data_IF_121388783274
#
_entry.id   IF_121388783274
#
_cell.length_a   1.000
_cell.length_b   1.000
_cell.length_c   1.000
_cell.angle_alpha   90.00
_cell.angle_beta   90.00
_cell.angle_gamma   90.00
#
_symmetry.space_group_name_H-M   'P 1'
#
loop_
_entity.id
_entity.type
_entity.pdbx_description
1 polymer ?
#
# COMPACT_ATOMS: atom_id res chain seq x y z
N UNK A 1 15.99 -22.09 18.88
CA UNK A 1 16.86 -21.57 17.16
C UNK A 1 16.01 -20.88 16.46
N UNK A 2 15.03 -22.08 15.81
CA UNK A 2 13.87 -21.10 14.58
C UNK A 2 13.04 -19.99 14.99
N UNK A 3 13.06 -19.66 16.54
CA UNK A 3 12.17 -18.75 17.05
C UNK A 3 12.94 -17.26 16.83
N UNK A 4 14.63 -17.17 17.13
CA UNK A 4 15.51 -16.83 16.79
C UNK A 4 15.79 -15.69 15.20
N UNK A 5 15.48 -16.91 14.54
CA UNK A 5 15.76 -17.00 13.11
C UNK A 5 14.59 -16.28 12.64
N UNK A 6 13.26 -16.91 12.54
CA UNK A 6 12.08 -16.05 12.41
C UNK A 6 12.41 -14.64 12.77
N UNK A 7 12.12 -14.27 14.13
CA UNK A 7 12.34 -13.08 14.46
C UNK A 7 13.61 -12.03 14.24
N UNK A 8 14.78 -12.84 13.27
CA UNK A 8 15.60 -11.69 12.88
C UNK A 8 15.06 -11.42 11.13
N UNK A 9 14.59 -12.37 11.18
CA UNK A 9 14.35 -12.40 9.15
C UNK A 9 13.00 -11.57 9.29
N UNK A 10 12.14 -11.30 9.98
CA UNK A 10 11.10 -10.34 10.26
C UNK A 10 11.77 -9.07 10.88
N UNK A 11 12.27 -8.94 11.56
CA UNK A 11 12.90 -7.65 11.52
C UNK A 11 13.73 -7.14 10.68
N UNK A 12 14.41 -7.86 9.60
CA UNK A 12 15.45 -7.36 8.98
C UNK A 12 14.46 -7.11 7.31
N UNK A 13 13.09 -7.97 7.43
CA UNK A 13 12.22 -7.54 6.13
C UNK A 13 11.12 -6.49 6.69
N UNK A 14 10.81 -6.15 7.67
CA UNK A 14 10.50 -4.90 8.24
C UNK A 14 11.41 -3.65 8.07
N UNK A 15 12.59 -3.64 8.62
CA UNK A 15 13.76 -2.65 8.32
C UNK A 15 13.51 -2.58 6.49
N UNK A 16 13.84 -3.33 5.70
CA UNK A 16 14.10 -3.27 4.95
C UNK A 16 13.07 -2.88 3.74
N UNK A 17 11.48 -3.14 4.22
CA UNK A 17 10.38 -2.69 3.54
C UNK A 17 10.38 -1.01 4.34
N UNK A 18 10.94 -0.23 5.56
CA UNK A 18 10.76 1.04 5.67
C UNK A 18 11.82 1.61 5.15
N UNK A 19 12.84 0.97 4.89
CA UNK A 19 14.05 1.67 4.34
C UNK A 19 13.47 1.96 2.80
N UNK A 20 13.04 0.50 1.93
CA UNK A 20 12.93 1.08 0.74
C UNK A 20 11.87 1.76 0.32
N UNK A 21 10.78 1.86 1.38
CA UNK A 21 9.35 3.02 1.28
C UNK A 21 10.26 4.40 1.42
N UNK A 22 11.45 4.33 2.38
CA UNK A 22 11.84 6.06 2.16
C UNK A 22 12.49 6.12 0.99
N UNK A 23 12.99 5.41 0.16
CA UNK A 23 14.06 5.74 -0.81
C UNK A 23 12.94 5.35 -1.32
N UNK A 24 12.07 5.28 -2.22
CA UNK A 24 10.85 5.53 -2.73
C UNK A 24 10.50 6.94 -3.08
N UNK A 25 9.84 7.37 -1.60
CA UNK A 25 9.84 8.62 -1.13
C UNK A 25 10.43 9.82 -1.51
N UNK A 26 11.97 9.31 -1.54
CA UNK A 26 13.08 10.53 -1.70
C UNK A 26 12.99 10.02 -3.46
N UNK A 27 13.01 8.94 -4.39
CA UNK A 27 12.76 9.10 -5.65
C UNK A 27 11.79 9.79 -6.20
N UNK A 28 10.38 9.41 -5.70
CA UNK A 28 9.09 10.74 -5.72
C UNK A 28 9.64 12.07 -5.95
N UNK A 29 10.44 12.08 -4.98
CA UNK A 29 10.81 13.71 -4.26
C UNK A 29 11.48 14.38 -5.67
N UNK A 30 12.66 13.30 -5.74
CA UNK A 30 13.37 13.82 -6.84
C UNK A 30 12.92 14.18 -8.15
N UNK A 31 11.71 13.45 -8.68
CA UNK A 31 10.97 12.77 -9.39
C UNK A 31 10.46 14.36 -9.99
N UNK A 32 9.44 14.67 -8.67
CA UNK A 32 8.47 15.27 -8.84
C UNK A 32 8.90 17.01 -9.42
N UNK A 33 10.39 17.12 -8.70
CA UNK A 33 11.18 18.49 -8.86
C UNK A 33 11.53 18.94 -9.61
N UNK A 34 12.47 17.40 -11.05
CA UNK A 34 12.48 17.22 -12.31
C UNK A 34 11.74 17.51 -13.18
N UNK A 35 11.21 16.70 -13.04
CA UNK A 35 10.03 16.76 -14.57
C UNK A 35 9.40 18.21 -14.13
N UNK A 36 8.46 18.40 -15.43
CA UNK A 36 7.54 19.27 -15.12
C UNK A 36 6.24 18.53 -14.37
N UNK A 37 4.99 19.30 -14.60
CA UNK A 37 4.22 18.52 -13.90
C UNK A 37 3.12 17.79 -14.54
N UNK A 38 3.37 18.17 -16.21
CA UNK A 38 2.71 17.13 -17.32
C UNK A 38 3.45 16.06 -17.36
N UNK A 39 4.75 15.99 -17.19
CA UNK A 39 5.72 15.33 -17.43
C UNK A 39 5.68 14.22 -16.41
N UNK A 40 5.33 14.43 -14.97
CA UNK A 40 5.38 13.45 -13.68
C UNK A 40 4.07 13.38 -13.90
N UNK A 41 2.83 13.57 -14.64
CA UNK A 41 1.57 13.29 -14.59
C UNK A 41 1.42 11.99 -15.52
N UNK A 42 2.60 12.37 -16.77
CA UNK A 42 2.90 11.25 -17.95
C UNK A 42 2.76 9.98 -17.05
N UNK A 43 3.90 10.36 -16.31
CA UNK A 43 4.70 8.96 -15.62
C UNK A 43 3.97 8.15 -14.71
N UNK A 44 2.82 9.24 -13.90
CA UNK A 44 1.99 8.65 -12.97
C UNK A 44 1.27 8.09 -13.42
N UNK A 45 0.61 8.43 -14.85
CA UNK A 45 -0.56 7.64 -15.31
C UNK A 45 0.11 6.06 -15.90
N UNK A 46 1.68 6.25 -16.93
CA UNK A 46 1.97 4.98 -17.07
C UNK A 46 2.23 3.80 -15.51
N UNK A 47 2.58 4.33 -14.63
CA UNK A 47 2.78 3.73 -13.09
C UNK A 47 1.15 3.25 -12.98
N UNK A 48 0.17 3.72 -13.14
CA UNK A 48 -1.17 3.71 -12.76
C UNK A 48 -1.86 2.43 -13.73
N UNK A 49 -1.79 2.71 -14.83
CA UNK A 49 -2.02 2.48 -16.49
C UNK A 49 -1.40 0.48 -16.10
N UNK A 50 0.11 0.70 -15.82
CA UNK A 50 0.56 -0.62 -15.94
C UNK A 50 0.55 -1.42 -14.10
N UNK A 51 0.39 -0.72 -13.21
CA UNK A 51 -0.29 -1.10 -11.95
C UNK A 51 -1.68 -2.13 -12.28
N UNK A 52 -2.79 -1.86 -13.13
CA UNK A 52 -3.92 -2.38 -13.41
C UNK A 52 -3.50 -4.01 -14.25
N UNK A 53 -2.50 -3.69 -15.15
CA UNK A 53 -1.77 -5.13 -16.10
C UNK A 53 -1.33 -5.65 -15.01
N UNK A 54 -0.79 -5.32 -14.01
CA UNK A 54 0.45 -6.13 -13.16
C UNK A 54 -0.71 -7.10 -11.77
N UNK A 55 -1.87 -6.84 -11.77
CA UNK A 55 -3.12 -7.32 -10.67
C UNK A 55 -3.67 -8.20 -11.61
N UNK A 56 -3.89 -7.70 -13.07
CA UNK A 56 -4.33 -9.16 -14.08
C UNK A 56 -3.20 -9.65 -14.56
N UNK A 57 -2.12 -9.47 -15.08
CA UNK A 57 -0.92 -10.27 -15.18
C UNK A 57 -0.35 -11.32 -13.56
N UNK A 58 -0.36 -10.91 -12.51
CA UNK A 58 -0.29 -11.85 -11.07
C UNK A 58 -1.64 -13.36 -11.14
N UNK A 59 -2.71 -13.40 -11.66
CA UNK A 59 -3.09 -14.52 -11.93
C UNK A 59 -3.42 -15.85 -10.98
N UNK A 60 -3.18 -14.91 -9.80
CA UNK A 60 -3.16 -15.81 -8.43
C UNK A 60 -2.09 -16.61 -8.61
N UNK A 61 -0.73 -16.51 -9.48
CA UNK A 61 -0.04 -17.45 -9.14
C UNK A 61 0.80 -17.40 -7.94
N UNK A 62 1.14 -16.47 -7.66
CA UNK A 62 2.19 -16.49 -6.45
C UNK A 62 1.62 -17.22 -5.05
N UNK A 63 0.20 -17.32 -4.99
CA UNK A 63 -0.28 -17.94 -3.76
C UNK A 63 -0.70 -19.37 -3.88
N UNK A 64 -0.70 -19.78 -5.20
CA UNK A 64 -0.80 -20.99 -5.71
C UNK A 64 0.55 -21.57 -5.71
N UNK A 65 1.47 -21.23 -6.37
CA UNK A 65 2.75 -21.41 -6.26
C UNK A 65 3.33 -21.70 -4.56
N UNK A 66 3.29 -21.34 -3.60
CA UNK A 66 3.28 -21.30 -2.49
C UNK A 66 2.77 -22.28 -1.53
N UNK A 67 1.30 -22.63 -2.26
CA UNK A 67 0.31 -23.73 -1.61
C UNK A 67 0.82 -24.73 -2.27
N UNK A 68 1.24 -24.95 -3.17
CA UNK A 68 1.67 -26.16 -4.21
C UNK A 68 3.12 -26.81 -3.11
N UNK A 69 3.68 -25.99 -3.62
CA UNK A 69 5.46 -26.17 -3.31
C UNK A 69 5.36 -26.57 -1.55
N UNK A 70 4.07 -26.03 -0.52
CA UNK A 70 4.26 -26.27 0.69
C UNK A 70 3.67 -28.03 1.01
N UNK A 71 3.37 -28.39 -0.03
CA UNK A 71 2.69 -29.63 0.22
C UNK A 71 3.96 -31.10 0.45
N UNK A 72 3.32 -31.82 1.77
CA UNK A 72 4.31 -32.78 1.68
C UNK A 72 4.38 -33.84 0.82
N UNK A 73 6.14 -33.51 0.11
CA UNK A 73 6.61 -34.94 -1.09
C UNK A 73 6.35 -33.91 -2.28
N UNK A 74 6.08 -32.23 -2.38
CA UNK A 74 6.09 -31.50 -3.69
C UNK A 74 7.38 -31.41 -4.28
N UNK A 75 7.78 -31.97 -5.17
CA UNK A 75 8.86 -31.21 -6.84
C UNK A 75 8.77 -29.67 -6.27
N UNK A 76 9.47 -29.32 -5.67
CA UNK A 76 9.67 -28.00 -5.47
C UNK A 76 10.14 -27.19 -6.71
N UNK A 77 11.08 -27.73 -7.20
CA UNK A 77 11.73 -27.79 -8.65
C UNK A 77 11.00 -27.82 -9.81
N UNK A 78 9.66 -28.48 -9.92
CA UNK A 78 9.26 -28.56 -11.24
C UNK A 78 7.91 -27.98 -10.99
N UNK A 79 7.41 -27.81 -10.09
CA UNK A 79 6.12 -26.91 -9.67
C UNK A 79 6.65 -25.24 -9.92
N UNK A 80 8.15 -24.54 -9.22
CA UNK A 80 8.19 -23.77 -9.24
C UNK A 80 8.76 -22.81 -10.67
N UNK A 81 9.63 -24.02 -11.18
CA UNK A 81 9.82 -24.12 -12.53
C UNK A 81 8.89 -23.35 -13.86
N UNK A 82 7.22 -24.87 -13.68
CA UNK A 82 6.09 -24.74 -14.38
C UNK A 82 4.97 -23.08 -14.07
N UNK A 83 5.10 -23.24 -12.85
CA UNK A 83 4.84 -21.68 -12.38
C UNK A 83 5.20 -20.42 -13.12
N UNK A 84 6.86 -20.40 -12.66
CA UNK A 84 7.60 -19.49 -12.58
C UNK A 84 7.14 -18.95 -14.66
N UNK A 85 7.69 -20.19 -15.80
CA UNK A 85 7.86 -20.36 -16.95
C UNK A 85 6.10 -19.60 -17.76
N UNK A 86 4.76 -20.37 -16.92
CA UNK A 86 3.30 -20.22 -17.08
C UNK A 86 3.58 -17.87 -17.05
N UNK A 87 3.85 -17.81 -15.68
CA UNK A 87 4.07 -16.23 -15.56
C UNK A 87 4.80 -15.70 -16.74
N UNK A 88 5.96 -15.82 -16.92
CA UNK A 88 6.53 -15.01 -17.96
C UNK A 88 5.80 -15.03 -19.01
N UNK A 89 5.29 -15.88 -19.87
CA UNK A 89 4.74 -16.48 -20.84
C UNK A 89 3.14 -15.69 -20.60
N UNK A 90 2.31 -15.64 -19.30
CA UNK A 90 0.85 -14.86 -19.22
C UNK A 90 1.16 -13.53 -18.85
N UNK A 91 2.59 -13.16 -18.40
CA UNK A 91 2.51 -11.72 -18.17
C UNK A 91 3.10 -10.92 -19.87
N UNK A 92 4.19 -11.99 -20.16
CA UNK A 92 4.34 -10.89 -21.26
C UNK A 92 2.85 -10.65 -22.53
N UNK A 93 1.95 -12.11 -22.44
CA UNK A 93 0.60 -11.40 -23.27
C UNK A 93 -0.09 -10.46 -22.64
N UNK A 94 -0.26 -10.20 -21.32
CA UNK A 94 -0.86 -9.05 -20.56
C UNK A 94 -0.47 -7.64 -20.72
N UNK A 95 1.21 -7.67 -20.16
CA UNK A 95 1.98 -6.31 -20.61
C UNK A 95 1.92 -5.82 -22.21
N UNK A 96 1.96 -7.04 -23.33
CA UNK A 96 2.74 -7.02 -24.86
C UNK A 96 0.60 -6.37 -25.28
N UNK A 97 -0.10 -6.53 -24.42
CA UNK A 97 -1.52 -6.25 -25.04
C UNK A 97 -1.53 -4.88 -24.39
N UNK A 98 -1.21 -4.26 -23.21
CA UNK A 98 -1.31 -3.03 -22.67
C UNK A 98 -0.88 -1.70 -23.37
N UNK A 99 -0.05 -1.65 -24.39
CA UNK A 99 0.03 -0.79 -25.23
C UNK A 99 -1.05 -0.36 -26.51
N UNK A 100 -1.92 -1.51 -26.86
CA UNK A 100 -2.56 -1.62 -27.49
C UNK A 100 -4.03 -1.47 -26.64
N UNK A 101 -4.16 -1.52 -25.94
CA UNK A 101 -5.45 -1.22 -24.32
C UNK A 101 -5.39 0.70 -24.77
N UNK A 102 -4.08 1.07 -24.25
CA UNK A 102 -3.62 2.34 -24.18
C UNK A 102 -4.45 3.12 -25.30
N UNK A 103 -3.83 2.78 -26.66
CA UNK A 103 -4.77 3.32 -27.65
C UNK A 103 -6.10 3.83 -27.76
N UNK A 104 -7.27 3.29 -27.04
CA UNK A 104 -8.55 3.35 -26.66
C UNK A 104 -8.77 4.61 -25.56
N UNK A 105 -7.18 5.27 -24.70
CA UNK A 105 -7.54 6.12 -23.91
C UNK A 105 -6.76 7.21 -24.71
N UNK A 106 -8.09 8.59 -24.17
CA UNK A 106 -7.50 10.12 -24.36
C UNK A 106 -5.81 10.43 -23.97
N UNK A 107 -5.07 9.25 -24.08
CA UNK A 107 -3.53 9.92 -23.21
C UNK A 107 -2.47 10.17 -24.47
N UNK A 108 -1.51 11.11 -24.05
CA UNK A 108 -0.73 12.02 -25.58
C UNK A 108 0.36 11.14 -25.46
N UNK A 109 0.46 11.41 -26.74
CA UNK A 109 2.22 10.38 -27.78
C UNK A 109 2.68 9.77 -26.59
N UNK A 110 3.19 10.84 -25.60
CA UNK A 110 4.30 10.45 -24.23
C UNK A 110 3.94 9.76 -23.44
N UNK A 111 2.69 10.03 -23.18
CA UNK A 111 2.42 8.82 -21.94
C UNK A 111 2.32 7.27 -22.87
N UNK A 112 1.75 7.12 -24.07
CA UNK A 112 1.92 5.83 -24.71
C UNK A 112 3.04 5.35 -25.17
N UNK A 113 4.12 6.10 -25.40
CA UNK A 113 5.70 5.45 -25.54
C UNK A 113 5.95 5.20 -24.17
N UNK A 114 5.98 6.35 -22.92
CA UNK A 114 6.36 5.94 -21.71
C UNK A 114 5.73 4.64 -21.26
N UNK A 115 4.21 4.54 -21.51
CA UNK A 115 3.45 3.19 -21.00
C UNK A 115 4.04 1.65 -21.86
N UNK A 116 4.52 2.04 -23.04
CA UNK A 116 5.29 0.80 -23.69
C UNK A 116 6.75 0.72 -23.80
N UNK A 117 7.46 1.64 -23.03
CA UNK A 117 8.77 1.47 -22.15
C UNK A 117 8.58 0.68 -21.08
N UNK A 118 7.69 1.77 -20.11
CA UNK A 118 7.36 0.93 -18.71
C UNK A 118 6.58 -0.48 -18.35
N UNK A 119 5.82 -1.06 -19.25
CA UNK A 119 5.79 -2.31 -19.18
C UNK A 119 6.41 -3.28 -19.69
N UNK A 120 7.78 -2.97 -19.78
CA UNK A 120 8.99 -3.92 -19.45
C UNK A 120 9.26 -4.00 -17.96
N UNK A 121 9.22 -2.96 -17.46
CA UNK A 121 9.53 -2.75 -15.92
C UNK A 121 8.83 -3.59 -15.42
N UNK A 122 7.05 -3.33 -15.73
CA UNK A 122 6.21 -4.42 -15.32
C UNK A 122 6.60 -5.54 -15.10
N UNK A 123 6.71 -6.54 -16.30
CA UNK A 123 6.86 -7.47 -17.11
C UNK A 123 8.06 -8.34 -15.77
N UNK A 124 8.96 -7.34 -15.76
CA UNK A 124 9.93 -7.93 -14.66
C UNK A 124 10.00 -7.79 -13.45
N UNK A 125 9.02 -7.03 -12.93
CA UNK A 125 8.48 -7.30 -11.53
C UNK A 125 7.74 -8.13 -11.25
N UNK A 126 6.49 -8.71 -12.32
CA UNK A 126 5.62 -10.02 -12.26
C UNK A 126 6.44 -11.13 -11.97
N UNK A 127 7.64 -11.25 -12.87
CA UNK A 127 8.93 -12.40 -12.46
C UNK A 127 9.43 -12.82 -11.66
N UNK A 128 9.46 -11.41 -10.74
CA UNK A 128 10.57 -11.26 -9.66
C UNK A 128 9.29 -11.56 -8.58
N UNK A 129 7.58 -11.26 -8.54
CA UNK A 129 6.91 -11.02 -7.39
C UNK A 129 6.37 -12.72 -7.17
N UNK A 130 6.18 -13.39 -8.80
CA UNK A 130 6.22 -15.28 -8.49
C UNK A 130 6.84 -15.70 -7.50
N UNK A 131 8.45 -15.12 -7.89
CA UNK A 131 9.23 -16.21 -6.92
C UNK A 131 9.50 -16.07 -5.95
N UNK A 132 8.69 -14.83 -5.11
CA UNK A 132 8.60 -14.57 -3.81
C UNK A 132 8.08 -15.42 -3.10
N UNK A 133 7.27 -16.89 -3.89
CA UNK A 133 6.29 -17.38 -3.05
C UNK A 133 7.63 -18.78 -2.38
N UNK A 134 8.72 -19.10 -3.22
CA UNK A 134 9.47 -20.01 -2.98
C UNK A 134 10.43 -19.20 -1.73
N UNK A 135 10.93 -17.88 -1.70
CA UNK A 135 11.52 -17.16 -0.29
C UNK A 135 10.34 -17.73 0.63
N UNK A 136 9.49 -17.09 0.57
CA UNK A 136 8.26 -17.15 1.57
C UNK A 136 7.84 -18.59 2.74
N UNK A 137 8.06 -19.51 1.42
CA UNK A 137 7.86 -21.50 2.03
C UNK A 137 8.62 -21.58 2.59
N UNK A 138 9.91 -21.31 2.42
CA UNK A 138 11.14 -20.88 3.43
C UNK A 138 11.55 -19.66 4.39
N UNK A 139 10.25 -19.12 4.63
CA UNK A 139 10.51 -17.96 5.44
C UNK A 139 11.88 -17.39 5.78
N UNK A 140 12.22 -17.18 4.29
CA UNK A 140 13.56 -16.00 3.94
C UNK A 140 13.26 -14.86 2.52
N UNK A 141 12.38 -13.95 3.65
CA UNK A 141 11.67 -12.82 3.12
C UNK A 141 12.66 -11.73 2.71
N UNK A 142 13.98 -11.31 4.24
CA UNK A 142 14.63 -11.23 4.11
C UNK A 142 15.68 -10.66 2.65
N UNK A 143 15.61 -11.95 1.68
CA UNK A 143 16.29 -11.91 0.55
C UNK A 143 15.54 -10.98 -0.55
N UNK A 144 14.14 -11.07 -0.61
CA UNK A 144 13.67 -10.60 -1.50
C UNK A 144 13.41 -8.68 -0.87
N UNK A 145 13.52 -8.79 0.11
CA UNK A 145 13.87 -7.53 0.76
C UNK A 145 14.74 -6.72 0.45
N UNK A 146 16.11 -7.37 0.60
CA UNK A 146 17.38 -6.87 0.03
C UNK A 146 17.38 -6.25 -1.43
N UNK A 147 16.73 -7.51 -2.12
CA UNK A 147 16.91 -7.35 -3.81
C UNK A 147 16.07 -6.13 -3.90
N UNK A 148 14.43 -5.87 -3.21
CA UNK A 148 13.92 -4.68 -3.69
C UNK A 148 14.87 -3.16 -2.88
N UNK A 149 15.58 -3.29 -1.82
CA UNK A 149 16.27 -2.15 -1.90
C UNK A 149 17.31 -1.56 -2.94
N UNK A 150 18.08 -3.17 -2.81
CA UNK A 150 19.21 -2.69 -4.42
C UNK A 150 18.06 -2.46 -4.96
N UNK A 151 17.33 -2.97 -5.68
CA UNK A 151 16.74 -2.14 -6.67
C UNK A 151 16.10 -0.46 -6.62
N UNK A 152 15.89 -0.10 -5.33
CA UNK A 152 15.81 1.08 -5.18
C UNK A 152 16.87 2.02 -5.19
N UNK A 153 17.76 1.57 -4.89
CA UNK A 153 18.98 2.50 -4.55
C UNK A 153 19.60 2.59 -5.84
N UNK A 154 19.52 1.51 -6.67
CA UNK A 154 20.23 1.92 -8.01
C UNK A 154 19.25 2.80 -8.63
N UNK A 155 17.94 2.53 -8.86
CA UNK A 155 16.60 3.23 -9.65
C UNK A 155 16.86 4.87 -9.09
N UNK A 156 17.39 5.36 -7.62
CA UNK A 156 17.52 6.40 -7.39
C UNK A 156 19.22 6.93 -7.51
N UNK A 157 19.98 6.22 -7.89
CA UNK A 157 21.34 6.91 -8.89
C UNK A 157 21.25 6.92 -10.19
N UNK A 158 19.98 6.54 -11.08
CA UNK A 158 19.89 6.19 -12.42
C UNK A 158 19.33 7.62 -12.62
N UNK A 159 18.28 7.57 -11.57
CA UNK A 159 17.26 9.19 -11.36
C UNK A 159 18.49 10.07 -11.52
N UNK A 160 19.17 10.27 -10.13
CA UNK A 160 20.13 11.06 -10.21
C UNK A 160 20.65 11.47 -11.80
N UNK A 161 21.34 10.62 -12.29
CA UNK A 161 22.52 10.68 -12.99
C UNK A 161 21.33 10.97 -14.43
N UNK A 162 20.07 10.65 -15.01
CA UNK A 162 19.51 11.55 -15.74
C UNK A 162 18.54 12.50 -16.07
N UNK A 163 19.12 13.43 -14.63
CA UNK A 163 18.48 14.40 -14.54
C UNK A 163 19.95 15.20 -14.50
N UNK A 164 21.12 14.87 -13.56
CA UNK A 164 22.01 15.64 -14.16
C UNK A 164 23.10 15.55 -15.90
N UNK A 165 22.47 14.36 -16.80
CA UNK A 165 22.44 14.27 -18.00
C UNK A 165 21.46 14.84 -19.17
N UNK A 166 20.28 15.22 -18.35
CA UNK A 166 19.09 15.88 -18.86
C UNK A 166 18.66 15.00 -19.97
N UNK A 167 18.88 13.77 -19.82
CA UNK A 167 18.41 12.71 -21.05
C UNK A 167 16.60 12.76 -21.10
N UNK A 168 16.07 13.69 -20.28
CA UNK A 168 14.32 13.52 -20.96
C UNK A 168 13.81 12.44 -20.17
N UNK A 169 12.30 12.62 -20.86
CA UNK A 169 11.28 11.92 -19.90
C UNK A 169 11.40 9.92 -20.09
N UNK A 170 11.70 10.12 -21.28
CA UNK A 170 12.36 8.34 -21.45
C UNK A 170 13.14 8.02 -20.52
N UNK A 171 14.39 8.59 -20.61
CA UNK A 171 15.39 7.97 -19.81
C UNK A 171 14.84 7.90 -18.32
N UNK A 172 14.16 8.50 -17.80
CA UNK A 172 13.71 8.68 -16.42
C UNK A 172 12.45 7.24 -16.18
N UNK A 173 11.39 7.43 -17.13
CA UNK A 173 11.09 6.02 -17.32
C UNK A 173 11.83 4.56 -17.77
N UNK A 174 12.81 4.74 -18.52
CA UNK A 174 13.64 3.60 -18.44
C UNK A 174 14.79 3.16 -16.95
N UNK A 175 14.73 3.94 -16.32
CA UNK A 175 15.21 4.05 -15.15
C UNK A 175 14.28 3.00 -13.90
N UNK A 176 13.01 3.28 -14.22
CA UNK A 176 11.76 2.15 -13.58
C UNK A 176 12.18 0.98 -14.10
N UNK A 177 12.24 0.84 -15.31
CA UNK A 177 12.72 -0.52 -15.71
C UNK A 177 14.09 -1.45 -15.91
N UNK A 178 15.21 -0.53 -15.74
CA UNK A 178 16.44 -0.87 -15.21
C UNK A 178 16.64 -1.35 -13.75
N UNK A 179 15.64 -0.79 -12.83
CA UNK A 179 15.57 -1.35 -11.17
C UNK A 179 14.92 -2.44 -11.59
N UNK A 180 13.93 -2.58 -12.08
CA UNK A 180 12.72 -4.05 -12.28
C UNK A 180 13.65 -5.02 -12.73
N UNK A 181 14.62 -4.74 -13.82
CA UNK A 181 15.03 -5.95 -14.43
C UNK A 181 16.32 -6.36 -13.09
N UNK A 182 17.05 -5.36 -12.42
CA UNK A 182 17.96 -5.79 -11.64
C UNK A 182 17.18 -6.12 -10.38
N UNK A 183 16.04 -5.92 -9.91
CA UNK A 183 15.39 -6.59 -9.00
C UNK A 183 14.94 -8.11 -9.26
N UNK A 184 14.63 -8.23 -10.41
CA UNK A 184 14.24 -9.49 -10.96
C UNK A 184 15.30 -10.43 -11.26
N UNK A 185 16.20 -10.21 -11.43
CA UNK A 185 17.54 -11.04 -11.54
C UNK A 185 18.29 -11.26 -10.49
N UNK A 186 18.27 -10.46 -9.25
CA UNK A 186 18.74 -10.48 -8.20
C UNK A 186 17.94 -12.08 -7.41
N UNK A 187 15.96 -11.77 -7.75
CA UNK A 187 15.33 -12.45 -7.11
C UNK A 187 15.33 -13.99 -7.83
N UNK A 188 15.77 -13.99 -9.11
CA UNK A 188 15.66 -15.05 -9.70
C UNK A 188 16.66 -16.06 -9.73
N UNK A 189 17.89 -15.04 -9.90
CA UNK A 189 19.62 -15.53 -8.99
C UNK A 189 19.41 -16.49 -7.46
N UNK A 190 18.79 -15.50 -7.18
CA UNK A 190 18.85 -16.89 -5.28
C UNK A 190 17.73 -17.57 -5.23
N UNK A 191 16.65 -17.43 -5.94
CA UNK A 191 15.76 -18.71 -6.57
C UNK A 191 16.16 -20.08 -7.30
N UNK A 192 16.63 -19.47 -8.12
CA UNK A 192 17.72 -20.53 -9.49
C UNK A 192 18.90 -20.94 -8.50
N UNK A 193 19.20 -20.71 -7.70
CA UNK A 193 20.37 -21.10 -6.70
C UNK A 193 19.62 -22.54 -5.31
N UNK A 194 18.50 -21.82 -5.33
CA UNK A 194 17.81 -22.40 -4.21
C UNK A 194 16.85 -23.65 -4.51
N UNK A 195 16.41 -23.78 -5.92
CA UNK A 195 15.33 -24.84 -5.87
C UNK A 195 15.92 -25.51 -7.28
N UNK A 196 16.79 -24.81 -8.31
CA UNK A 196 17.40 -25.29 -9.17
C UNK A 196 16.16 -25.18 -10.21
N UNK A 197 15.94 -23.37 -10.62
CA UNK A 197 14.53 -22.97 -11.60
C UNK A 197 15.38 -22.91 -13.14
N UNK A 198 14.52 -23.60 -14.20
CA UNK A 198 14.34 -23.89 -15.46
C UNK A 198 13.32 -23.18 -16.11
N UNK A 199 13.26 -23.01 -16.97
CA UNK A 199 12.27 -22.75 -18.01
C UNK A 199 11.92 -24.22 -18.64
N UNK A 200 10.40 -24.41 -17.98
CA UNK A 200 9.33 -25.42 -18.15
C UNK A 200 8.15 -25.37 -19.05
N UNK A 201 8.09 -25.98 -19.91
CA UNK A 201 6.70 -25.90 -20.51
C UNK A 201 6.02 -26.94 -21.04
N UNK A 202 4.86 -27.18 -20.34
CA UNK A 202 3.92 -28.24 -20.18
C UNK A 202 2.82 -28.05 -20.19
N UNK A 203 1.87 -27.87 -21.39
CA UNK A 203 0.27 -27.22 -21.38
C UNK A 203 -0.48 -27.34 -20.97
N UNK A 204 -0.81 -29.17 -20.56
CA UNK A 204 -1.57 -29.46 -19.68
C UNK A 204 -1.35 -29.44 -18.31
N UNK A 205 -0.02 -29.39 -17.68
CA UNK A 205 0.23 -28.52 -16.56
C UNK A 205 -0.30 -26.95 -16.40
N UNK A 206 0.02 -26.48 -17.46
CA UNK A 206 -0.50 -24.88 -17.16
C UNK A 206 -1.88 -24.65 -17.07
N UNK A 207 -2.73 -25.38 -17.83
CA UNK A 207 -4.24 -25.63 -17.86
C UNK A 207 -4.61 -26.36 -16.38
N UNK A 208 -3.79 -26.89 -15.79
CA UNK A 208 -3.56 -27.22 -14.44
C UNK A 208 -3.67 -25.63 -13.61
N UNK A 209 -2.52 -25.37 -13.57
CA UNK A 209 -2.36 -24.06 -12.88
C UNK A 209 -3.78 -22.93 -12.96
N UNK A 210 -4.02 -22.75 -14.90
CA UNK A 210 -5.20 -21.83 -14.80
C UNK A 210 -6.19 -22.33 -14.17
N UNK A 211 -6.74 -22.79 -14.05
CA UNK A 211 -8.19 -23.55 -13.48
C UNK A 211 -8.00 -23.37 -11.97
N UNK A 212 -7.02 -24.04 -11.67
CA UNK A 212 -6.86 -23.59 -10.16
C UNK A 212 -6.32 -22.29 -9.30
N UNK A 213 -5.84 -21.41 -10.45
CA UNK A 213 -5.09 -19.84 -9.93
C UNK A 213 -6.50 -19.17 -10.45
N UNK A 214 -6.74 -19.46 -11.40
CA UNK A 214 -8.00 -18.29 -11.74
C UNK A 214 -8.85 -17.51 -10.78
N UNK A 215 -9.92 -18.26 -9.83
CA UNK A 215 -10.70 -17.42 -8.68
C UNK A 215 -9.68 -16.65 -7.78
N UNK A 216 -8.32 -17.30 -7.53
CA UNK A 216 -7.60 -16.47 -6.82
C UNK A 216 -7.44 -15.20 -7.38
N UNK A 217 -6.89 -15.06 -9.34
CA UNK A 217 -7.20 -13.85 -9.84
C UNK A 217 -8.42 -13.14 -9.83
N UNK A 218 -9.50 -13.46 -9.85
CA UNK A 218 -10.59 -13.02 -9.37
C UNK A 218 -10.55 -12.17 -8.63
N UNK A 219 -10.63 -12.49 -7.51
CA UNK A 219 -10.37 -11.77 -6.33
C UNK A 219 -9.24 -11.14 -6.43
N UNK A 220 -8.11 -11.25 -6.34
CA UNK A 220 -7.17 -9.94 -6.72
C UNK A 220 -7.48 -8.69 -7.70
N UNK A 221 -8.30 -9.00 -8.72
CA UNK A 221 -8.75 -7.90 -9.78
C UNK A 221 -9.70 -7.19 -8.96
N UNK A 222 -11.02 -7.67 -7.80
CA UNK A 222 -11.69 -7.30 -7.24
C UNK A 222 -11.18 -6.34 -6.38
N UNK A 223 -10.00 -6.87 -6.01
CA UNK A 223 -9.52 -5.83 -4.35
C UNK A 223 -8.67 -5.11 -5.00
N UNK A 224 -7.94 -4.70 -6.39
CA UNK A 224 -7.44 -3.62 -6.95
C UNK A 224 -8.64 -2.61 -7.73
N UNK A 225 -9.75 -3.24 -7.66
CA UNK A 225 -10.89 -2.18 -8.34
C UNK A 225 -11.15 -1.47 -6.91
N UNK A 226 -11.01 -2.01 -6.08
CA UNK A 226 -11.52 -1.18 -4.35
C UNK A 226 -10.79 -0.23 -4.35
N UNK A 227 -9.04 -0.82 -4.27
CA UNK A 227 -8.24 0.58 -3.79
C UNK A 227 -7.63 1.41 -4.63
N UNK A 228 -8.19 1.31 -5.69
CA UNK A 228 -7.34 3.05 -6.74
C UNK A 228 -8.30 2.73 -7.75
N UNK A 229 -9.20 2.85 -7.95
CA UNK A 229 -10.33 3.03 -9.36
C UNK A 229 -9.76 4.18 -9.70
N UNK A 230 -10.09 5.40 -8.54
CA UNK A 230 -10.01 7.00 -8.80
C UNK A 230 -9.26 7.39 -9.62
N UNK A 231 -8.11 6.92 -9.45
CA UNK A 231 -6.55 7.46 -10.26
C UNK A 231 -6.96 6.79 -11.57
N UNK A 232 -6.92 6.13 -11.86
CA UNK A 232 -7.49 5.74 -13.36
C UNK A 232 -8.60 6.37 -14.23
N UNK A 233 -9.70 6.59 -12.85
CA UNK A 233 -11.08 7.51 -13.99
C UNK A 233 -10.54 8.94 -13.69
N UNK A 234 -9.71 8.98 -13.28
CA UNK A 234 -8.72 10.73 -12.94
C UNK A 234 -8.27 10.60 -14.71
N UNK A 235 -7.29 10.10 -15.26
CA UNK A 235 -6.60 10.16 -16.14
C UNK A 235 -7.51 9.83 -17.20
N UNK A 236 -8.67 9.56 -17.16
CA UNK A 236 -9.37 9.22 -18.03
C UNK A 236 -9.90 10.64 -18.99
N UNK A 237 -10.69 11.34 -17.72
CA UNK A 237 -11.27 12.40 -17.85
C UNK A 237 -10.45 13.88 -17.57
N UNK A 238 -9.22 13.49 -17.29
CA UNK A 238 -8.58 14.92 -16.97
C UNK A 238 -7.05 15.01 -17.52
N UNK A 239 -6.58 15.85 -17.88
CA UNK A 239 -4.86 16.20 -18.15
C UNK A 239 -3.85 15.71 -16.97
N UNK A 240 -3.18 15.10 -17.77
CA UNK A 240 -2.21 14.48 -16.99
C UNK A 240 -1.26 15.27 -15.89
N UNK A 241 -1.06 16.64 -15.57
CA UNK A 241 -0.89 17.32 -14.81
C UNK A 241 -1.77 17.08 -13.58
N UNK A 242 -2.99 17.41 -13.59
CA UNK A 242 -4.28 17.19 -12.76
C UNK A 242 -3.90 15.70 -12.13
N UNK A 243 -3.61 14.26 -12.79
CA UNK A 243 -3.37 13.32 -12.18
C UNK A 243 -1.97 13.28 -11.68
N UNK A 244 -1.02 13.83 -12.25
CA UNK A 244 0.41 14.05 -11.17
C UNK A 244 -0.31 14.91 -10.05
N UNK A 245 -0.72 15.73 -9.55
CA UNK A 245 -1.01 16.57 -8.71
C UNK A 245 -2.10 15.79 -7.89
N UNK A 246 -2.69 15.09 -7.92
CA UNK A 246 -3.11 13.87 -7.44
C UNK A 246 -2.71 12.59 -6.87
N UNK A 247 -1.88 11.96 -7.32
CA UNK A 247 -1.04 10.78 -7.36
C UNK A 247 -0.28 11.26 -6.47
N UNK A 248 1.03 12.46 -6.10
CA UNK A 248 1.83 12.85 -5.20
C UNK A 248 1.30 12.64 -3.73
N UNK A 249 -0.09 13.45 -3.64
CA UNK A 249 -0.50 13.11 -1.89
C UNK A 249 -1.19 11.57 -1.81
N UNK A 250 -1.55 11.10 -2.98
CA UNK A 250 -1.75 9.67 -2.46
C UNK A 250 -1.37 8.59 -2.23
N UNK A 251 0.27 8.61 -2.68
CA UNK A 251 1.45 8.02 -2.05
C UNK A 251 1.74 8.17 -1.05
N UNK A 252 1.47 9.24 0.01
CA UNK A 252 1.67 9.28 1.00
C UNK A 252 0.06 8.71 1.94
N UNK A 253 -0.68 8.57 1.90
CA UNK A 253 -1.88 7.45 1.85
C UNK A 253 -1.08 6.41 2.23
N UNK A 254 -0.78 5.44 0.24
CA UNK A 254 -0.52 4.06 0.47
C UNK A 254 0.72 4.29 1.08
N UNK A 255 1.57 4.98 1.71
CA UNK A 255 2.53 4.18 2.68
C UNK A 255 2.11 4.48 4.17
N UNK A 256 1.08 5.38 4.79
CA UNK A 256 0.44 5.25 6.06
C UNK A 256 -0.39 4.05 6.41
N UNK A 257 -1.10 3.62 5.25
CA UNK A 257 -2.39 2.87 5.51
C UNK A 257 -1.07 1.20 6.17
N UNK A 258 -0.38 1.33 5.93
CA UNK A 258 0.84 -0.46 6.19
C UNK A 258 0.38 -0.27 7.88
N UNK A 259 0.20 0.39 8.51
CA UNK A 259 0.58 0.80 10.00
C UNK A 259 -0.61 0.14 11.07
N UNK A 260 -1.82 0.75 10.13
CA UNK A 260 -2.95 -0.02 10.77
C UNK A 260 -2.94 -1.04 10.66
N UNK A 261 -2.90 -1.74 9.39
CA UNK A 261 -2.66 -3.38 9.16
C UNK A 261 -2.00 -4.16 9.45
N UNK A 262 -0.82 -3.52 10.32
CA UNK A 262 0.55 -4.10 11.46
C UNK A 262 0.19 -4.40 12.21
N UNK A 263 -0.65 -2.96 12.65
CA UNK A 263 -0.71 -3.36 14.58
C UNK A 263 -1.90 -4.26 14.85
N UNK A 264 -2.51 -4.10 13.87
CA UNK A 264 -4.39 -4.72 13.58
C UNK A 264 -3.93 -6.34 13.71
N UNK A 265 -3.08 -6.95 12.73
CA UNK A 265 -2.28 -8.22 12.54
C UNK A 265 -1.62 -8.68 13.46
N UNK A 266 -1.14 -7.91 14.29
CA UNK A 266 -0.28 -8.57 15.62
C UNK A 266 -1.64 -8.95 16.33
N UNK A 267 -2.26 -8.18 16.92
CA UNK A 267 -3.56 -8.58 17.74
C UNK A 267 -4.74 -9.23 17.29
N UNK A 268 -4.55 -9.90 16.00
CA UNK A 268 -5.67 -10.49 15.57
C UNK A 268 -5.34 -12.10 15.81
N UNK A 269 -4.48 -12.76 16.34
CA UNK A 269 -4.86 -14.38 17.07
C UNK A 269 -5.24 -14.33 18.54
N UNK A 270 -4.85 -12.71 19.22
CA UNK A 270 -5.46 -12.78 20.85
C UNK A 270 -7.04 -12.26 20.43
N UNK A 271 -7.36 -11.71 19.60
CA UNK A 271 -9.12 -11.41 18.91
C UNK A 271 -9.82 -12.58 18.43
N UNK A 272 -9.18 -13.57 17.49
CA UNK A 272 -10.21 -14.77 17.34
C UNK A 272 -9.67 -15.67 18.75
N UNK A 273 -9.06 -15.81 19.51
CA UNK A 273 -8.78 -16.62 20.18
C UNK A 273 -10.06 -16.20 21.30
N UNK A 274 -10.32 -14.57 21.49
CA UNK A 274 -11.40 -14.30 22.52
C UNK A 274 -12.74 -14.60 22.23
N UNK A 275 -13.03 -14.16 20.71
CA UNK A 275 -13.96 -14.36 20.06
C UNK A 275 -14.91 -15.56 20.11
N UNK A 276 -14.30 -16.18 19.82
CA UNK A 276 -14.66 -18.02 20.61
C UNK A 276 -14.94 -18.49 21.85
N UNK A 277 -13.86 -17.88 22.74
CA UNK A 277 -13.89 -18.17 24.57
C UNK A 277 -14.75 -17.71 25.59
N UNK A 278 -14.41 -16.15 24.56
CA UNK A 278 -15.12 -15.19 25.85
C UNK A 278 -15.08 -13.61 25.15
N UNK A 279 -16.56 -13.78 25.30
CA UNK A 279 -17.27 -12.40 24.48
C UNK A 279 -16.77 -10.81 25.28
N UNK A 280 -16.66 -11.16 26.20
CA UNK A 280 -15.94 -10.01 27.61
C UNK A 280 -15.05 -9.45 27.40
N UNK A 281 -13.70 -10.64 26.90
CA UNK A 281 -12.39 -10.19 27.03
C UNK A 281 -11.88 -9.83 25.62
N UNK A 282 -13.02 -10.64 24.91
CA UNK A 282 -12.92 -9.84 23.69
C UNK A 282 -13.61 -8.63 23.22
N UNK A 283 -14.47 -8.14 24.08
CA UNK A 283 -14.86 -6.64 24.33
C UNK A 283 -14.00 -5.98 24.64
N UNK A 284 -13.12 -6.18 25.50
CA UNK A 284 -11.97 -5.75 26.50
C UNK A 284 -10.80 -5.43 25.47
N UNK A 285 -10.34 -6.22 24.53
CA UNK A 285 -9.21 -6.29 23.83
C UNK A 285 -9.35 -5.27 22.43
N UNK A 286 -10.84 -5.79 22.13
CA UNK A 286 -11.30 -4.66 21.07
C UNK A 286 -11.32 -3.49 21.14
N UNK A 287 -12.17 -3.02 22.07
CA UNK A 287 -11.81 -1.48 22.59
C UNK A 287 -10.53 -1.25 23.36
N UNK A 288 -9.12 -1.67 23.62
CA UNK A 288 -8.05 -1.49 24.03
C UNK A 288 -7.42 -1.08 22.64
N UNK A 289 -7.71 -2.12 21.46
CA UNK A 289 -7.34 -1.71 20.10
C UNK A 289 -8.01 -0.68 19.59
N UNK A 290 -8.86 -0.56 19.53
CA UNK A 290 -9.45 1.06 19.32
C UNK A 290 -8.91 2.37 19.96
N UNK A 291 -8.60 2.01 21.31
CA UNK A 291 -8.01 2.93 22.11
C UNK A 291 -6.94 3.72 21.43
N UNK A 292 -6.17 2.91 21.14
CA UNK A 292 -4.65 2.85 20.68
C UNK A 292 -4.74 3.39 19.37
N UNK A 293 -5.71 3.15 18.21
CA UNK A 293 -5.72 3.22 17.18
C UNK A 293 -6.62 5.01 16.98
N UNK A 294 -7.31 5.31 18.07
CA UNK A 294 -7.84 6.72 18.56
C UNK A 294 -6.36 7.54 18.15
N UNK A 295 -5.74 7.56 19.18
CA UNK A 295 -4.45 7.92 19.79
C UNK A 295 -3.20 7.72 18.99
N UNK A 296 -3.49 6.96 17.65
CA UNK A 296 -2.50 7.26 16.75
C UNK A 296 -2.82 7.84 15.84
N UNK A 297 -4.31 7.61 14.95
CA UNK A 297 -5.10 8.64 14.13
C UNK A 297 -5.23 9.88 13.85
N UNK A 298 -5.60 10.10 15.08
CA UNK A 298 -6.45 11.62 15.63
C UNK A 298 -5.30 12.19 15.55
N UNK A 299 -4.41 12.24 15.48
CA UNK A 299 -2.75 13.34 15.72
C UNK A 299 -2.11 13.53 14.25
N UNK A 300 -2.07 12.22 13.82
CA UNK A 300 -1.47 11.98 12.10
C UNK A 300 -2.36 12.69 11.35
N UNK A 301 -4.01 13.00 11.15
CA UNK A 301 -4.75 13.53 10.52
C UNK A 301 -4.88 15.04 11.19
N UNK A 302 -4.67 15.37 12.22
CA UNK A 302 -4.77 16.73 12.79
C UNK A 302 -3.32 17.49 12.54
N UNK A 303 -2.08 16.40 12.99
CA UNK A 303 -0.78 16.96 12.55
C UNK A 303 -0.75 17.52 10.93
N UNK A 304 -0.95 16.26 10.25
CA UNK A 304 -0.55 16.78 8.83
C UNK A 304 -1.59 17.79 8.44
N UNK A 305 -2.37 18.27 9.31
CA UNK A 305 -3.13 19.30 8.62
C UNK A 305 -2.12 20.88 8.42
N UNK A 306 -1.48 20.78 9.79
CA UNK A 306 -0.16 21.92 9.76
C UNK A 306 0.77 21.78 8.80
N UNK A 307 0.97 20.36 8.88
CA UNK A 307 2.37 19.51 7.65
C UNK A 307 2.24 19.90 6.45
N UNK A 308 0.99 19.96 5.78
CA UNK A 308 1.13 19.42 4.91
C UNK A 308 1.42 20.24 3.29
N UNK A 309 1.62 21.34 3.65
CA UNK A 309 2.60 22.69 2.83
C UNK A 309 3.49 21.99 2.85
N UNK A 310 4.68 21.39 4.12
CA UNK A 310 5.75 21.29 4.29
C UNK A 310 6.06 19.82 3.55
N UNK A 311 5.44 18.99 3.74
CA UNK A 311 5.42 17.61 3.11
C UNK A 311 5.05 17.77 1.67
N UNK A 312 4.59 18.44 1.33
CA UNK A 312 3.96 18.95 -0.21
C UNK A 312 5.14 18.97 -0.66
N UNK A 313 5.96 20.17 -0.33
CA UNK A 313 7.18 21.16 -0.75
C UNK A 313 8.36 19.93 -0.43
N UNK A 314 8.36 19.16 0.13
CA UNK A 314 9.32 18.41 0.69
C UNK A 314 9.76 17.28 -0.76
N UNK A 315 8.56 16.83 -1.31
CA UNK A 315 8.32 15.76 -1.94
C UNK A 315 7.97 16.92 -4.03
N UNK A 316 7.35 17.65 -4.16
CA UNK A 316 7.06 18.36 -4.76
C UNK A 316 7.88 19.82 -5.18
N UNK A 317 8.06 20.19 -4.17
CA UNK A 317 8.89 21.46 -4.24
C UNK A 317 8.60 22.88 -4.67
N UNK A 318 7.03 23.01 -4.44
CA UNK A 318 6.00 24.38 -4.82
C UNK A 318 4.94 23.83 -6.18
N UNK A 319 6.02 22.98 -6.97
CA UNK A 319 4.95 22.63 -7.97
C UNK A 319 3.82 21.82 -7.98
N UNK A 320 3.29 21.62 -6.68
CA UNK A 320 1.89 21.33 -6.57
C UNK A 320 1.12 22.11 -5.52
N UNK A 321 0.77 22.89 -5.42
CA UNK A 321 -0.43 23.95 -4.66
C UNK A 321 -1.50 22.96 -4.28
N UNK A 322 -1.93 22.74 -4.92
CA UNK A 322 -3.61 22.15 -5.01
C UNK A 322 -2.91 20.38 -3.90
N UNK A 323 -2.05 20.15 -4.24
CA UNK A 323 -1.77 18.66 -3.16
C UNK A 323 -2.06 19.08 -1.83
N UNK A 324 -1.83 20.10 -1.06
CA UNK A 324 -1.31 20.27 0.74
C UNK A 324 -2.91 19.99 0.92
N UNK A 325 -4.33 20.20 0.22
CA UNK A 325 -5.22 20.75 0.88
C UNK A 325 -5.76 18.59 0.50
N UNK A 326 -5.45 18.46 -1.16
CA UNK A 326 -5.68 17.19 -1.23
C UNK A 326 -5.34 16.45 -0.38
N UNK A 327 -3.94 16.12 -0.12
CA UNK A 327 -3.39 15.25 1.59
C UNK A 327 -4.24 15.11 2.61
N UNK A 328 -4.63 16.69 2.72
CA UNK A 328 -5.68 17.07 3.77
C UNK A 328 -7.22 16.21 4.09
N UNK A 329 -7.60 15.99 2.63
CA UNK A 329 -8.35 14.97 2.62
C UNK A 329 -8.83 13.82 2.91
N UNK A 330 -7.35 13.30 1.96
CA UNK A 330 -7.15 11.85 1.88
C UNK A 330 -6.47 11.48 3.38
N UNK A 331 -5.99 12.64 4.66
CA UNK A 331 -5.56 11.91 5.62
C UNK A 331 -7.09 11.93 6.74
N UNK A 332 -7.87 12.33 6.23
CA UNK A 332 -9.37 12.29 6.81
C UNK A 332 -9.59 10.78 6.26
N UNK A 333 -9.43 9.99 5.29
CA UNK A 333 -9.68 8.79 4.70
C UNK A 333 -8.84 7.73 5.48
N UNK A 334 -7.12 8.03 5.46
CA UNK A 334 -6.60 7.48 6.57
C UNK A 334 -6.80 7.43 7.95
N UNK A 335 -7.05 8.24 8.65
CA UNK A 335 -7.92 7.97 9.77
C UNK A 335 -9.25 7.31 9.73
N UNK A 336 -9.77 7.39 8.74
CA UNK A 336 -11.23 5.87 9.17
C UNK A 336 -10.49 5.16 8.15
N UNK A 337 -9.83 4.23 7.55
CA UNK A 337 -8.95 3.19 7.58
C UNK A 337 -8.05 2.54 8.49
N UNK A 338 -7.76 3.50 9.27
CA UNK A 338 -7.23 3.25 10.81
C UNK A 338 -8.57 2.15 11.52
N UNK A 339 -9.73 2.86 11.85
CA UNK A 339 -10.73 1.99 12.18
C UNK A 339 -11.49 0.90 11.46
N UNK A 340 -11.09 1.45 9.84
CA UNK A 340 -11.63 -0.16 9.18
C UNK A 340 -10.79 -1.07 9.05
N UNK A 341 -9.49 -0.88 9.28
CA UNK A 341 -8.50 -2.14 9.34
C UNK A 341 -9.14 -2.74 10.51
N UNK A 342 -9.27 -2.56 12.00
CA UNK A 342 -9.63 -3.17 13.22
C UNK A 342 -10.94 -3.93 13.08
N UNK A 343 -11.89 -2.97 12.31
CA UNK A 343 -13.19 -3.78 11.96
C UNK A 343 -13.30 -4.99 11.22
N UNK A 344 -12.64 -4.60 10.30
CA UNK A 344 -12.61 -5.70 9.27
C UNK A 344 -11.78 -7.15 10.40
N UNK A 345 -10.96 -6.95 10.38
CA UNK A 345 -10.30 -7.50 11.46
C UNK A 345 -10.86 -8.67 12.56
N UNK A 346 -12.17 -7.80 13.07
CA UNK A 346 -12.86 -7.95 14.20
C UNK A 346 -14.20 -8.91 13.73
N UNK A 347 -14.42 -8.33 12.44
CA UNK A 347 -15.63 -9.18 11.60
C UNK A 347 -15.13 -10.31 11.18
N UNK A 348 -13.76 -10.95 10.79
CA UNK A 348 -12.97 -12.00 10.05
C UNK A 348 -12.91 -12.95 11.76
N UNK A 349 -12.72 -12.43 13.03
CA UNK A 349 -12.55 -13.29 14.22
C UNK A 349 -13.65 -13.78 14.36
N UNK A 350 -14.61 -12.58 14.18
CA UNK A 350 -16.26 -13.17 14.68
C UNK A 350 -16.74 -13.93 13.37
N UNK A 351 -15.96 -14.69 12.54
CA UNK A 351 -16.58 -15.30 11.52
C UNK A 351 -17.49 -14.59 10.55
N UNK A 352 -17.43 -13.87 10.36
CA UNK A 352 -18.07 -12.69 9.42
C UNK A 352 -17.40 -12.40 8.30
N UNK A 353 -16.68 -13.14 7.50
CA UNK A 353 -16.14 -13.33 6.25
C UNK A 353 -17.05 -12.77 4.97
N UNK A 354 -18.31 -13.84 5.57
CA UNK A 354 -19.43 -13.32 4.28
C UNK A 354 -19.91 -11.99 4.39
N UNK A 355 -20.19 -11.53 5.42
CA UNK A 355 -20.90 -9.82 5.82
C UNK A 355 -19.72 -8.49 5.51
N UNK A 356 -18.65 -9.32 5.35
CA UNK A 356 -17.43 -8.29 5.27
C UNK A 356 -16.89 -8.40 3.45
N UNK A 357 -17.02 -9.56 3.16
CA UNK A 357 -17.11 -9.50 1.45
C UNK A 357 -18.33 -8.98 0.87
N UNK A 358 -19.57 -8.83 1.48
CA UNK A 358 -20.35 -7.88 1.26
C UNK A 358 -20.70 -6.83 0.89
N UNK A 359 -20.35 -6.13 2.17
CA UNK A 359 -19.57 -4.66 2.25
C UNK A 359 -18.41 -4.55 1.77
N UNK A 360 -17.65 -5.01 1.47
CA UNK A 360 -16.19 -4.55 0.43
C UNK A 360 -17.20 -4.41 -0.63
N UNK A 361 -17.91 -5.33 -1.04
CA UNK A 361 -18.49 -5.49 -2.62
C UNK A 361 -19.32 -4.07 -2.89
N UNK A 362 -20.28 -3.59 -1.83
CA UNK A 362 -20.97 -2.30 -1.74
C UNK A 362 -20.05 -1.06 -1.72
N UNK A 363 -19.18 -1.19 -1.04
CA UNK A 363 -17.97 -0.21 -1.22
C UNK A 363 -17.51 -0.36 -2.33
N UNK A 364 -16.78 -1.33 -2.87
CA UNK A 364 -16.41 -1.38 -4.31
C UNK A 364 -17.40 -0.46 -5.23
N UNK A 365 -18.69 -0.81 -5.79
CA UNK A 365 -19.58 -0.16 -6.35
C UNK A 365 -20.08 1.01 -6.14
N UNK A 366 -20.09 1.16 -4.48
CA UNK A 366 -20.60 3.22 -4.44
C UNK A 366 -19.25 3.68 -4.86
N UNK A 367 -18.20 3.48 -4.64
CA UNK A 367 -16.39 3.97 -5.13
C UNK A 367 -16.54 4.39 -6.17
N UNK A 368 -16.86 3.16 -7.51
CA UNK A 368 -17.09 3.11 -8.36
C UNK A 368 -17.80 3.95 -9.13
N UNK A 369 -18.94 4.20 -8.78
CA UNK A 369 -20.42 4.41 -9.11
C UNK A 369 -19.74 6.08 -9.18
N UNK A 370 -19.72 6.31 -7.32
CA UNK A 370 -19.50 7.74 -7.32
C UNK A 370 -18.38 8.29 -7.80
N UNK A 371 -17.07 7.81 -8.13
CA UNK A 371 -15.96 8.21 -9.06
C UNK A 371 -16.23 8.69 -10.94
N UNK A 372 -17.40 7.67 -10.70
CA UNK A 372 -17.61 7.95 -12.31
C UNK A 372 -18.47 9.32 -12.74
N UNK A 373 -19.29 9.06 -11.95
CA UNK A 373 -20.37 10.63 -11.79
C UNK A 373 -19.32 11.87 -11.11
N UNK A 374 -18.72 11.84 -10.14
CA UNK A 374 -18.16 12.99 -9.17
C UNK A 374 -16.83 13.53 -10.83
N UNK A 375 -15.94 12.97 -10.55
CA UNK A 375 -14.74 12.93 -11.48
C UNK A 375 -14.66 13.82 -12.30
N UNK A 376 -16.02 13.67 -13.29
CA UNK A 376 -15.90 14.38 -14.50
C UNK A 376 -16.38 15.85 -13.85
N UNK A 377 -16.62 16.09 -12.98
CA UNK A 377 -17.17 17.55 -12.35
C UNK A 377 -16.34 18.18 -11.89
N UNK A 378 -15.73 17.22 -10.94
CA UNK A 378 -15.15 17.86 -9.74
C UNK A 378 -13.15 17.29 -9.57
N UNK A 379 -13.10 16.68 -10.88
CA UNK A 379 -11.74 16.38 -10.78
C UNK A 379 -11.10 15.75 -9.30
N UNK A 380 -10.01 16.13 -9.05
CA UNK A 380 -8.98 15.23 -8.00
C UNK A 380 -9.92 15.19 -7.00
N UNK A 381 -10.55 16.85 -6.15
CA UNK A 381 -11.84 16.84 -5.40
C UNK A 381 -12.60 15.83 -5.01
N UNK A 382 -12.88 15.20 -6.30
CA UNK A 382 -14.05 14.24 -6.14
C UNK A 382 -13.26 12.92 -5.95
N UNK A 383 -12.42 12.58 -6.44
CA UNK A 383 -11.47 11.60 -6.13
C UNK A 383 -11.70 11.44 -4.63
N UNK A 384 -10.73 12.45 -4.35
CA UNK A 384 -10.32 12.82 -2.80
C UNK A 384 -11.37 12.32 -1.56
N UNK A 385 -12.42 13.12 -2.16
CA UNK A 385 -13.94 13.15 -1.33
C UNK A 385 -14.48 11.65 -1.11
N UNK A 386 -14.57 10.89 -2.58
CA UNK A 386 -15.09 9.85 -2.76
C UNK A 386 -14.17 8.22 -2.29
N UNK A 387 -13.22 8.94 -1.72
CA UNK A 387 -12.06 7.58 -0.69
C UNK A 387 -12.75 7.83 0.24
N UNK A 388 -12.75 9.10 1.10
CA UNK A 388 -13.05 9.10 2.38
C UNK A 388 -14.96 8.64 2.49
N UNK A 389 -15.70 9.41 1.64
CA UNK A 389 -16.66 8.58 1.55
C UNK A 389 -16.67 7.15 2.02
N UNK A 390 -15.94 6.48 0.94
CA UNK A 390 -16.38 4.78 1.19
C UNK A 390 -16.14 4.77 1.89
N UNK A 391 -14.62 5.08 2.82
CA UNK A 391 -14.01 4.43 3.45
C UNK A 391 -15.07 4.51 4.78
N UNK A 392 -15.63 5.70 5.28
CA UNK A 392 -16.62 5.92 6.30
C UNK A 392 -18.13 5.12 6.12
N UNK A 393 -18.63 4.73 5.10
CA UNK A 393 -19.25 3.93 4.35
C UNK A 393 -19.20 2.34 4.76
N UNK A 394 -18.08 2.31 4.34
CA UNK A 394 -17.25 0.68 4.87
C UNK A 394 -17.10 0.68 6.12
N UNK A 395 -16.25 1.32 6.95
CA UNK A 395 -15.95 1.37 8.57
C UNK A 395 -17.72 1.88 9.02
N UNK A 396 -18.46 2.19 8.91
CA UNK A 396 -19.85 2.32 9.42
C UNK A 396 -20.28 1.27 9.56
N UNK A 397 -20.99 0.49 7.99
CA UNK A 397 -21.34 -1.04 8.13
C UNK A 397 -20.68 -1.94 8.41
N UNK A 398 -19.46 -2.35 8.78
CA UNK A 398 -18.69 -3.13 9.53
C UNK A 398 -18.83 -3.12 10.75
N UNK A 399 -18.99 -1.86 11.38
CA UNK A 399 -19.40 -1.59 12.80
C UNK A 399 -20.78 -1.85 13.54
N UNK A 400 -21.72 -1.46 12.18
CA UNK A 400 -22.62 -1.56 12.33
C UNK A 400 -22.87 -3.52 12.66
N UNK A 401 -22.38 -4.55 11.94
CA UNK A 401 -22.18 -5.74 11.82
C UNK A 401 -21.09 -6.37 12.82
N UNK A 402 -20.12 -5.48 13.33
CA UNK A 402 -19.56 -6.24 14.81
C UNK A 402 -20.75 -5.86 15.67
N UNK A 403 -21.49 -4.47 16.14
CA UNK A 403 -22.15 -4.48 17.05
C UNK A 403 -23.21 -5.49 17.09
N UNK A 404 -23.80 -5.98 15.83
CA UNK A 404 -25.04 -7.08 15.56
C UNK A 404 -24.27 -8.76 16.02
N UNK A 405 -23.52 -8.71 15.95
CA UNK A 405 -22.55 -9.79 16.45
C UNK A 405 -22.24 -9.95 17.34
N UNK A 406 -21.56 -8.98 18.30
CA UNK A 406 -20.76 -9.28 19.80
C UNK A 406 -21.17 -8.39 20.60
N UNK A 407 -22.70 -7.27 20.31
CA UNK A 407 -22.89 -6.20 21.07
C UNK A 407 -22.10 -5.46 21.66
N UNK A 408 -20.45 -5.23 20.81
CA UNK A 408 -20.04 -3.69 20.97
C UNK A 408 -20.45 -2.88 21.09
N UNK A 409 -19.87 -2.16 21.52
CA UNK A 409 -20.51 -0.87 21.01
C UNK A 409 -18.57 0.28 21.77
N UNK A 410 -18.17 1.20 20.87
CA UNK A 410 -16.87 1.73 20.98
C UNK A 410 -16.87 2.39 22.19
N UNK A 411 -16.32 2.83 23.25
CA UNK A 411 -16.25 3.57 24.44
C UNK A 411 -15.39 4.79 23.51
N UNK A 412 -16.05 6.60 23.62
CA UNK A 412 -14.94 7.24 23.30
C UNK A 412 -14.18 7.86 24.78
N UNK A 413 -14.14 7.40 25.66
CA UNK A 413 -13.38 7.95 26.80
C UNK A 413 -12.18 8.21 26.59
N UNK A 414 -11.13 7.91 25.86
CA UNK A 414 -9.96 7.89 25.37
C UNK A 414 -10.03 9.41 24.35
N UNK A 415 -11.18 9.22 23.63
CA UNK A 415 -11.58 10.28 22.68
C UNK A 415 -11.22 11.84 23.36
N UNK A 416 -12.01 12.22 24.52
CA UNK A 416 -11.86 13.48 25.16
C UNK A 416 -10.44 13.97 25.47
N UNK A 417 -9.46 12.72 26.04
CA UNK A 417 -8.43 12.87 26.59
C UNK A 417 -7.56 13.12 25.11
N UNK A 418 -7.55 12.30 24.70
CA UNK A 418 -6.63 12.64 23.60
C UNK A 418 -6.86 14.06 22.19
N UNK A 419 -8.66 14.43 22.65
CA UNK A 419 -9.09 16.04 21.99
C UNK A 419 -8.28 16.62 22.59
N UNK A 420 -7.99 16.89 23.98
CA UNK A 420 -6.99 17.90 25.15
C UNK A 420 -5.30 17.70 24.88
N UNK A 421 -5.12 16.13 24.39
CA UNK A 421 -3.58 16.18 24.38
C UNK A 421 -3.14 17.09 22.68
N UNK A 422 -4.37 16.86 21.77
CA UNK A 422 -4.36 17.25 20.55
C UNK A 422 -4.05 19.06 20.99
N UNK A 423 -4.40 19.59 21.17
CA UNK A 423 -4.31 21.28 21.71
C UNK A 423 -2.97 21.97 22.17
N UNK A 424 -1.80 21.21 22.88
CA UNK A 424 -0.86 21.60 22.91
C UNK A 424 0.47 21.17 21.33
N UNK A 425 -0.22 20.11 20.85
CA UNK A 425 0.17 20.00 19.50
C UNK A 425 0.34 20.84 18.31
N UNK A 426 -1.35 20.80 18.62
CA UNK A 426 -1.64 22.29 17.17
C UNK A 426 -1.01 23.01 17.24
N UNK A 427 -1.26 23.83 18.76
CA UNK A 427 -0.25 24.83 19.52
C UNK A 427 0.81 25.46 18.80
N UNK A 428 1.79 24.36 19.09
CA UNK A 428 2.66 24.17 18.66
C UNK A 428 3.08 24.11 17.09
N UNK A 429 2.11 23.50 16.29
CA UNK A 429 2.20 23.05 15.18
C UNK A 429 2.13 24.91 14.47
N UNK A 430 1.13 25.20 14.48
CA UNK A 430 0.77 26.24 14.41
C UNK A 430 1.90 27.63 14.69
N UNK A 431 2.23 27.76 15.80
CA UNK A 431 3.21 28.46 15.91
C UNK A 431 4.35 28.71 15.17
N UNK A 432 5.19 27.48 15.44
CA UNK A 432 6.16 27.24 14.26
C UNK A 432 5.96 26.65 12.93
N UNK A 433 4.74 26.50 12.61
CA UNK A 433 4.76 26.23 11.01
C UNK A 433 5.81 26.42 9.85
N UNK A 434 6.69 27.70 10.19
CA UNK A 434 7.43 28.04 9.15
C UNK A 434 9.06 27.65 9.50
N UNK A 435 9.06 26.36 10.89
CA UNK A 435 10.06 25.78 10.66
C UNK A 435 10.39 24.52 9.92
N UNK A 436 11.78 23.63 9.95
CA UNK A 436 12.11 23.03 9.34
C UNK A 436 11.06 21.66 9.77
N UNK A 437 10.58 21.02 8.73
CA UNK A 437 9.83 19.62 8.79
C UNK A 437 9.92 18.55 9.93
N UNK A 438 11.41 18.04 10.04
CA UNK A 438 11.76 17.55 10.60
C UNK A 438 11.68 18.11 12.68
N UNK A 439 11.97 19.26 12.45
CA UNK A 439 11.55 20.16 13.49
C UNK A 439 10.09 20.18 14.61
N UNK A 440 9.17 20.03 13.14
CA UNK A 440 7.88 20.40 13.19
C UNK A 440 7.15 19.12 13.75
N UNK A 441 7.33 17.41 12.85
CA UNK A 441 7.02 16.48 13.11
C UNK A 441 7.66 15.71 14.46
N UNK A 442 9.01 16.42 15.01
CA UNK A 442 9.43 15.96 16.58
C UNK A 442 9.06 16.37 17.47
N UNK A 443 8.94 17.77 17.20
CA UNK A 443 8.42 18.31 18.85
C UNK A 443 6.68 18.07 18.21
N UNK A 444 6.55 18.01 17.60
CA UNK A 444 4.86 18.29 17.80
C UNK A 444 3.98 16.56 18.39
N UNK A 445 5.10 15.68 17.44
CA UNK A 445 5.23 14.25 18.49
C UNK A 445 5.65 14.22 19.76
N UNK A 446 6.89 14.63 20.36
CA UNK A 446 7.17 14.50 21.45
C UNK A 446 6.07 15.34 22.49
N UNK A 447 5.55 16.60 22.06
CA UNK A 447 4.31 17.16 22.75
C UNK A 447 3.51 16.40 22.89
N UNK A 448 2.42 15.92 21.87
CA UNK A 448 1.47 15.03 22.07
C UNK A 448 1.66 14.07 22.95
N UNK A 449 3.04 13.39 22.91
CA UNK A 449 3.29 11.69 24.14
C UNK A 449 3.32 12.24 25.51
N UNK A 450 3.77 13.53 25.62
CA UNK A 450 4.10 14.35 26.85
C UNK A 450 2.33 14.85 27.14
N UNK A 451 1.70 15.18 26.55
CA UNK A 451 0.13 15.79 26.65
C UNK A 451 -0.51 14.04 26.94
N UNK A 452 -0.57 13.51 26.05
CA UNK A 452 -1.46 12.17 26.69
C UNK A 452 -1.04 11.51 27.80
N UNK A 453 0.33 11.76 28.01
CA UNK A 453 0.87 11.01 29.57
C UNK A 453 0.20 11.77 30.64
N UNK A 454 0.26 13.29 30.43
CA UNK A 454 -0.24 14.09 31.32
C UNK A 454 -1.92 13.96 31.38
N UNK A 455 -2.85 13.59 30.39
CA UNK A 455 -4.20 13.48 30.13
C UNK A 455 -4.89 12.10 30.63
N UNK A 456 -3.75 11.36 31.06
CA UNK A 456 -3.72 9.91 31.46
C UNK A 456 -4.13 8.94 30.25
N UNK A 457 -4.31 9.41 29.23
CA UNK A 457 -4.73 8.51 28.29
C UNK A 457 -3.76 7.41 28.11
N UNK A 458 -2.36 7.52 28.16
CA UNK A 458 -1.43 6.68 28.86
C UNK A 458 -0.79 6.36 29.79
N UNK A 459 -1.06 5.09 30.70
CA UNK A 459 -0.62 5.00 31.99
C UNK A 459 0.94 4.47 31.81
N UNK A 460 1.17 4.40 33.41
CA UNK A 460 2.92 4.44 33.41
C UNK A 460 2.77 2.74 33.44
N UNK A 461 1.67 2.13 34.01
CA UNK A 461 1.85 0.78 34.47
C UNK A 461 2.20 0.05 32.43
N UNK A 462 0.93 0.37 31.49
CA UNK A 462 1.03 0.31 30.14
C UNK A 462 2.28 0.35 29.53
N UNK A 463 3.05 1.87 29.94
CA UNK A 463 4.43 1.91 29.36
C UNK A 463 5.62 0.84 30.20
N UNK A 464 5.15 0.57 31.22
CA UNK A 464 6.62 0.03 32.19
C UNK A 464 6.28 -1.71 31.51
N UNK A 465 5.05 -1.88 30.87
CA UNK A 465 4.81 -3.48 30.73
C UNK A 465 4.92 -3.90 29.39
N UNK A 466 5.09 -2.15 28.35
CA UNK A 466 5.73 -2.58 26.84
C UNK A 466 7.54 -2.35 27.27
N UNK A 467 8.01 -1.72 28.31
CA UNK A 467 9.52 -2.07 27.95
C UNK A 467 10.16 -2.98 28.84
N UNK A 468 9.11 -3.66 29.49
CA UNK A 468 9.62 -5.05 30.37
C UNK A 468 9.56 -6.23 29.57
N UNK A 469 9.16 -6.26 28.31
CA UNK A 469 9.00 -7.26 27.23
C UNK A 469 9.84 -7.05 25.95
#
# INVERSE_FOLDING_TARGET
>A
MLAKKIALNTIISVAGRVLSTGLALVSIGLLTRSLSRADWGEYSIMLTFGGIFAVLADLGLYQYLVREISREGADEREIASQVFSFRLAASLLIFGAAPLVSLAFPYSAQARWGIVIGMAGFWFLSGAQVLMGVFQKHLRMEKVALAELAGRLIQLGLIWLAIELQLGFYAIVATFVLSAAINFLLVWLMARWRVGLHLSFDWPYWQKIFSVSYPLAISGVLTMIYFSPDSLILSIFWPAETVGAYRLPYKILESLIFFPAMFVGLIMPVLSKTAFNDRAKFKQVFQKANDILVMLALPLVAGTFFVSPQIVDLLGGGNYPEAAVILNLLMLAVGVIFFGSLFSFGLIALEGQKKLLRISAWGAIFNLAANFILIPKFSYWAAAATTVLTELLVTILMLAAIKKISQFRPSFSVLNRVLLALLPMAAFLFYFQQSNFVFLISGGGLIYLAALYLTGAISLGEIKELIKK
#
